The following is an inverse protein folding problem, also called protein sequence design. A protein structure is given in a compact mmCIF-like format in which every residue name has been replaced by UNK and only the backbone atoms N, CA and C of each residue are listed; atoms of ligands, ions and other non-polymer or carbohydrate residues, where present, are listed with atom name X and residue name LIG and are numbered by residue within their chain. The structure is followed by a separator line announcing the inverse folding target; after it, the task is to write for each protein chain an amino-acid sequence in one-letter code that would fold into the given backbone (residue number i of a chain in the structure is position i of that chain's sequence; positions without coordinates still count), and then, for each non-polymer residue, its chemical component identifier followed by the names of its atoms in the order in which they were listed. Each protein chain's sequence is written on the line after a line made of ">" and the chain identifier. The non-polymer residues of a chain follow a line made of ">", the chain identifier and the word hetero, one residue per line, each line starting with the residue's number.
data_IF_297129252517
#
_entry.id   IF_297129252517
#
_cell.length_a   1.000
_cell.length_b   1.000
_cell.length_c   1.000
_cell.angle_alpha   90.00
_cell.angle_beta   90.00
_cell.angle_gamma   90.00
#
_symmetry.space_group_name_H-M   'P 1'
#
loop_
_entity.id
_entity.type
_entity.pdbx_description
1 polymer ?
#
# COMPACT_ATOMS: atom_id res chain seq x y z
N UNK A 1 -6.67 57.26 -8.88
CA UNK A 1 -5.46 56.84 -9.52
C UNK A 1 -5.17 55.93 -7.92
N UNK A 2 -5.74 55.69 -7.42
CA UNK A 2 -5.45 55.53 -5.48
C UNK A 2 -6.18 53.92 -5.46
N UNK A 3 -5.84 52.58 -5.70
CA UNK A 3 -6.58 51.69 -5.76
C UNK A 3 -5.68 50.05 -5.23
N UNK A 4 -4.77 50.55 -6.00
CA UNK A 4 -3.75 49.13 -6.27
C UNK A 4 -3.13 48.50 -4.60
N UNK A 5 -3.11 48.80 -3.66
CA UNK A 5 -1.71 49.36 -2.67
C UNK A 5 -2.84 48.09 -1.88
N UNK A 6 -4.21 48.56 -0.77
CA UNK A 6 -4.71 47.76 -0.09
C UNK A 6 -5.01 46.43 -0.73
N UNK A 7 -5.15 46.06 -1.82
CA UNK A 7 -5.72 44.80 -2.64
C UNK A 7 -4.17 43.86 -2.56
N UNK A 8 -3.10 44.35 -2.73
CA UNK A 8 -1.71 44.11 -2.70
C UNK A 8 -1.78 43.40 -0.96
N UNK A 9 -1.82 43.78 -0.10
CA UNK A 9 -2.06 43.62 1.40
C UNK A 9 -3.44 42.84 1.51
N UNK A 10 -4.54 42.95 1.71
CA UNK A 10 -4.99 41.36 1.52
C UNK A 10 -4.72 40.39 1.15
N UNK A 11 -4.89 40.55 -0.43
CA UNK A 11 -4.14 39.07 -0.95
C UNK A 11 -2.94 38.78 -0.37
N UNK A 12 -2.05 39.66 0.57
CA UNK A 12 -0.90 39.14 1.20
C UNK A 12 -1.24 38.45 1.85
N UNK A 13 -2.14 38.85 2.68
CA UNK A 13 -3.17 37.85 4.39
C UNK A 13 -3.80 37.50 3.98
N UNK A 14 -4.53 36.66 3.18
CA UNK A 14 -4.73 35.74 2.97
C UNK A 14 -4.26 34.42 1.98
N UNK A 15 -2.78 34.79 2.08
CA UNK A 15 -1.99 33.90 1.29
C UNK A 15 -1.13 33.28 2.45
N UNK A 16 -1.01 34.04 3.68
CA UNK A 16 -0.40 33.47 4.82
C UNK A 16 -1.56 32.70 5.75
N UNK A 17 -2.77 33.14 5.55
CA UNK A 17 -3.72 32.62 6.51
C UNK A 17 -4.20 31.26 5.76
N UNK A 18 -3.53 30.91 4.34
CA UNK A 18 -3.71 29.79 3.54
C UNK A 18 -3.12 28.69 3.86
N UNK A 19 -1.44 28.79 4.27
CA UNK A 19 -0.64 27.94 4.39
C UNK A 19 -0.04 27.38 5.87
N UNK A 20 -1.22 27.61 6.74
CA UNK A 20 -1.38 27.06 7.67
C UNK A 20 -2.47 25.59 7.61
N UNK A 21 -2.07 24.62 6.80
CA UNK A 21 -2.56 23.40 7.38
C UNK A 21 -1.19 23.03 8.35
N UNK A 22 -1.62 22.65 9.69
CA UNK A 22 -0.82 21.43 10.54
C UNK A 22 -1.08 20.12 10.23
N UNK A 23 0.09 20.03 9.26
CA UNK A 23 0.05 18.54 9.52
C UNK A 23 0.03 17.83 10.95
N UNK A 24 -1.19 17.37 11.29
CA UNK A 24 -1.12 16.73 12.49
C UNK A 24 -0.07 15.43 11.98
N UNK A 25 1.40 15.56 12.33
CA UNK A 25 1.89 14.33 12.16
C UNK A 25 1.41 13.18 12.97
N UNK A 26 0.26 11.80 12.75
CA UNK A 26 -0.21 11.41 13.39
C UNK A 26 1.21 10.83 14.21
N UNK A 27 1.46 10.51 15.70
CA UNK A 27 2.11 10.14 15.68
C UNK A 27 2.20 8.74 16.23
N UNK A 28 2.82 8.08 15.20
CA UNK A 28 3.27 6.59 15.04
C UNK A 28 4.28 5.92 15.91
N UNK A 29 3.79 6.08 17.42
CA UNK A 29 4.36 5.52 18.77
C UNK A 29 5.08 4.33 17.95
N UNK A 30 5.91 4.16 17.95
CA UNK A 30 6.68 3.32 17.76
C UNK A 30 6.21 1.80 18.72
N UNK A 31 6.16 1.03 18.02
CA UNK A 31 4.81 0.29 19.22
C UNK A 31 5.51 -1.13 19.62
N UNK A 32 6.08 -1.07 20.65
CA UNK A 32 6.58 -2.06 20.99
C UNK A 32 5.85 -3.00 21.85
N UNK A 33 6.42 -4.16 21.30
CA UNK A 33 5.72 -5.62 21.57
C UNK A 33 5.57 -6.25 22.83
N UNK A 34 5.82 -5.38 24.13
CA UNK A 34 5.83 -5.76 25.26
C UNK A 34 7.34 -6.19 25.37
N UNK A 35 7.11 -6.76 26.88
CA UNK A 35 8.13 -7.60 27.58
C UNK A 35 8.29 -9.67 27.66
N UNK A 36 6.80 -9.48 27.09
CA UNK A 36 6.40 -11.26 26.95
C UNK A 36 6.37 -11.71 25.87
N UNK A 37 7.09 -12.16 25.68
CA UNK A 37 7.05 -12.68 23.88
C UNK A 37 6.19 -14.04 23.67
N UNK A 38 5.63 -14.72 24.90
CA UNK A 38 4.92 -15.70 24.66
C UNK A 38 3.17 -15.24 24.86
N UNK A 39 3.08 -13.99 24.64
CA UNK A 39 1.54 -13.01 24.57
C UNK A 39 1.72 -12.12 23.19
N UNK A 40 0.87 -12.20 22.40
CA UNK A 40 0.44 -11.19 21.46
C UNK A 40 0.11 -9.98 22.60
N UNK A 41 0.29 -8.96 22.33
CA UNK A 41 -0.01 -7.78 23.12
C UNK A 41 -1.43 -7.63 23.01
N UNK A 42 -2.39 -7.06 23.83
CA UNK A 42 -3.67 -6.13 23.35
C UNK A 42 -3.96 -5.36 22.45
N UNK A 43 -2.98 -4.00 22.75
CA UNK A 43 -3.27 -3.10 21.50
C UNK A 43 -2.24 -3.48 20.41
N UNK A 44 -1.77 -4.82 19.88
CA UNK A 44 -1.00 -5.27 18.46
C UNK A 44 -2.15 -4.57 17.36
N UNK A 45 -1.30 -4.30 16.47
CA UNK A 45 -2.43 -3.74 15.37
C UNK A 45 -3.31 -5.42 14.51
N UNK A 46 -4.45 -5.22 14.00
CA UNK A 46 -4.49 -6.62 13.51
C UNK A 46 -5.21 -5.78 12.45
N UNK A 47 -4.68 -6.80 10.80
CA UNK A 47 -5.21 -6.96 9.78
C UNK A 47 -6.36 -7.59 9.35
N UNK A 48 -7.71 -6.69 9.22
CA UNK A 48 -9.10 -7.26 9.06
C UNK A 48 -9.49 -7.53 7.82
N UNK A 49 -8.92 -6.69 7.25
CA UNK A 49 -9.21 -7.31 5.16
C UNK A 49 -7.62 -7.21 4.34
N UNK A 50 -7.78 -7.90 3.19
CA UNK A 50 -6.31 -7.78 2.47
C UNK A 50 -7.73 -7.46 1.27
N UNK A 51 -7.28 -5.90 0.62
CA UNK A 51 -7.94 -5.85 -1.07
C UNK A 51 -7.17 -6.66 -2.13
N UNK A 52 -7.73 -6.66 -2.81
CA UNK A 52 -7.36 -7.58 -3.91
C UNK A 52 -7.98 -6.94 -5.24
N UNK A 53 -7.24 -5.91 -5.52
CA UNK A 53 -7.92 -5.57 -7.04
C UNK A 53 -7.46 -5.95 -7.97
N UNK A 54 -7.74 -4.98 -9.24
CA UNK A 54 -7.04 -5.77 -10.55
C UNK A 54 -6.21 -5.84 -10.91
N UNK A 55 -4.93 -5.10 -10.34
CA UNK A 55 -3.72 -5.08 -10.46
C UNK A 55 -3.17 -5.93 -9.72
N UNK A 56 -3.40 -6.27 -8.21
CA UNK A 56 -3.25 -7.70 -7.96
C UNK A 56 -3.57 -9.09 -8.32
N UNK A 57 -4.58 -9.44 -9.20
CA UNK A 57 -4.65 -10.44 -9.80
C UNK A 57 -3.87 -10.58 -10.88
N UNK A 58 -4.16 -9.33 -11.96
CA UNK A 58 -3.07 -9.61 -13.23
C UNK A 58 -1.29 -10.01 -12.85
N UNK A 59 -0.96 -9.13 -11.21
CA UNK A 59 0.42 -9.87 -10.59
C UNK A 59 0.10 -11.27 -10.43
N UNK A 60 -0.79 -11.72 -9.82
CA UNK A 60 -1.11 -13.03 -9.04
C UNK A 60 -1.06 -14.33 -10.55
N UNK A 61 -1.85 -13.76 -11.25
CA UNK A 61 -1.95 -14.52 -12.50
C UNK A 61 -1.12 -14.36 -13.79
N UNK A 62 0.37 -13.64 -13.37
CA UNK A 62 1.52 -13.70 -14.27
C UNK A 62 1.92 -14.96 -15.15
N UNK A 63 2.31 -14.76 -16.23
CA UNK A 63 2.24 -16.48 -16.82
C UNK A 63 1.47 -17.41 -16.54
N UNK A 64 -0.09 -17.53 -16.33
CA UNK A 64 -1.06 -18.49 -16.26
C UNK A 64 -2.03 -17.84 -17.71
N UNK A 65 -2.10 -18.62 -18.45
CA UNK A 65 -2.96 -18.81 -19.78
C UNK A 65 -4.46 -18.93 -19.22
N UNK A 66 -5.41 -18.57 -19.98
CA UNK A 66 -6.72 -18.42 -19.54
C UNK A 66 -7.14 -20.07 -21.03
N UNK A 67 -8.15 -20.49 -20.88
CA UNK A 67 -8.98 -20.03 -19.28
C UNK A 67 -8.17 -20.59 -17.83
N UNK A 68 -8.41 -19.76 -16.81
CA UNK A 68 -7.83 -20.04 -15.89
C UNK A 68 -8.75 -21.22 -14.75
N UNK A 69 -7.57 -22.36 -14.23
CA UNK A 69 -8.24 -23.66 -13.86
C UNK A 69 -8.92 -22.81 -12.45
N UNK A 70 -9.95 -23.92 -12.13
CA UNK A 70 -10.45 -23.62 -11.09
C UNK A 70 -9.62 -24.23 -9.89
N UNK A 71 -8.49 -24.44 -9.87
CA UNK A 71 -7.85 -24.74 -8.34
C UNK A 71 -7.24 -23.54 -8.42
N UNK A 72 -7.26 -22.49 -8.96
CA UNK A 72 -6.53 -20.88 -8.56
C UNK A 72 -7.91 -20.29 -8.07
N UNK A 73 -8.58 -20.51 -7.37
CA UNK A 73 -9.76 -20.06 -6.26
C UNK A 73 -9.47 -19.78 -4.99
N UNK A 74 -8.32 -20.30 -4.73
CA UNK A 74 -7.63 -20.47 -3.15
C UNK A 74 -6.98 -18.89 -3.59
N UNK A 75 -6.98 -18.35 -4.18
CA UNK A 75 -6.24 -16.76 -4.70
C UNK A 75 -7.49 -15.56 -3.61
N UNK A 76 -8.66 -15.77 -3.92
CA UNK A 76 -9.54 -15.86 -3.30
C UNK A 76 -9.58 -15.51 -1.66
N UNK A 77 -9.05 -16.65 -1.25
CA UNK A 77 -8.89 -16.61 0.32
C UNK A 77 -7.49 -16.88 1.22
N UNK A 78 -6.46 -16.78 0.31
CA UNK A 78 -5.47 -16.47 0.84
C UNK A 78 -4.94 -15.36 1.99
N UNK A 79 -5.81 -14.90 2.16
CA UNK A 79 -4.96 -13.77 2.71
C UNK A 79 -4.14 -12.60 2.30
N UNK A 80 -3.06 -12.14 3.02
CA UNK A 80 -2.34 -11.69 2.65
C UNK A 80 -1.05 -12.71 2.81
N UNK A 81 -0.95 -13.77 2.93
CA UNK A 81 -0.47 -15.05 3.12
C UNK A 81 0.97 -14.43 2.09
N UNK A 82 2.08 -14.91 1.92
CA UNK A 82 3.07 -15.46 1.14
C UNK A 82 2.73 -16.44 -0.02
N UNK A 83 3.05 -16.30 -0.93
CA UNK A 83 2.42 -17.66 -1.88
C UNK A 83 3.16 -17.40 -3.31
N UNK A 84 4.26 -18.29 -3.89
CA UNK A 84 4.69 -18.32 -5.26
C UNK A 84 3.74 -17.58 -5.98
N UNK A 85 2.51 -17.23 -5.89
CA UNK A 85 1.71 -16.48 -7.23
C UNK A 85 1.81 -15.35 -6.64
N UNK A 86 1.73 -14.86 -5.45
CA UNK A 86 1.88 -13.05 -5.83
C UNK A 86 3.22 -12.80 -5.22
N UNK A 87 4.42 -14.00 -5.52
CA UNK A 87 6.19 -13.24 -5.38
C UNK A 87 6.67 -13.75 -6.41
N UNK A 88 7.91 -13.17 -6.89
CA UNK A 88 8.40 -13.92 -7.86
C UNK A 88 9.64 -15.41 -7.17
N UNK A 89 9.76 -15.98 -7.83
CA UNK A 89 10.43 -17.45 -7.39
C UNK A 89 12.02 -16.75 -8.12
N UNK A 90 12.74 -18.28 -8.05
CA UNK A 90 14.09 -18.20 -8.67
C UNK A 90 13.91 -17.90 -10.38
N UNK A 91 15.24 -17.11 -10.11
CA UNK A 91 16.07 -16.72 -11.57
C UNK A 91 15.72 -18.14 -12.66
N UNK A 92 15.99 -17.92 -13.97
CA UNK A 92 16.18 -18.39 -15.38
C UNK A 92 17.09 -19.59 -14.83
N UNK A 93 16.69 -21.28 -15.05
CA UNK A 93 16.03 -21.82 -15.97
C UNK A 93 14.79 -22.11 -15.28
N UNK A 94 14.54 -21.20 -13.95
CA UNK A 94 13.40 -22.09 -13.03
C UNK A 94 12.54 -20.63 -13.16
N UNK A 95 12.62 -19.61 -13.80
CA UNK A 95 11.18 -18.65 -13.60
C UNK A 95 10.05 -18.87 -14.97
N UNK A 96 9.62 -19.85 -14.02
CA UNK A 96 8.68 -20.74 -15.51
C UNK A 96 7.18 -19.95 -15.85
N UNK A 97 7.22 -18.85 -15.10
CA UNK A 97 6.05 -17.77 -14.67
C UNK A 97 6.57 -16.39 -15.47
N UNK A 98 7.52 -16.16 -15.89
CA UNK A 98 8.51 -14.86 -16.86
C UNK A 98 7.89 -13.66 -15.96
N UNK A 99 8.74 -13.77 -14.65
CA UNK A 99 8.50 -12.57 -13.29
C UNK A 99 9.85 -11.99 -14.00
N UNK A 100 10.70 -12.89 -14.32
CA UNK A 100 12.40 -11.52 -14.27
C UNK A 100 12.38 -11.54 -15.62
N UNK A 101 11.45 -11.72 -16.71
CA UNK A 101 11.77 -11.16 -18.45
C UNK A 101 11.58 -9.95 -18.36
N UNK A 102 11.42 -8.92 -17.58
CA UNK A 102 11.34 -7.66 -17.76
C UNK A 102 12.82 -6.75 -18.33
N UNK A 103 12.99 -6.28 -19.50
CA UNK A 103 14.28 -5.41 -19.89
C UNK A 103 14.93 -4.62 -18.88
#
# INVERSE_FOLDING_TARGET
>A
MFTNRYFKFVASLAFIALSSQAVLAEEDMLYIAGTRPAERPAQAPVITSVSKDGAWYQNALQGVDQPYPHSLRFLEDQGNWFSPFTHPGMDSPYDLRHWHTKP
#
